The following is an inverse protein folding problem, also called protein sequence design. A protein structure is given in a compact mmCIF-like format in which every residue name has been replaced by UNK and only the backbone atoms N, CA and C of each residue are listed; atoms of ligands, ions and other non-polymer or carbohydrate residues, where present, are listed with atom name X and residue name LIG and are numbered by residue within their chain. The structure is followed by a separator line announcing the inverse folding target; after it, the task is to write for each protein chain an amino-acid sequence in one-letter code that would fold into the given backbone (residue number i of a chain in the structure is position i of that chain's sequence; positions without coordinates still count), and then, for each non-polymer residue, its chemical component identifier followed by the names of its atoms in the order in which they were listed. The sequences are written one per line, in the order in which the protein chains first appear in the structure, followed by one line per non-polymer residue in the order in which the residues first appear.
data_IF_962017830447
#
_entry.id   IF_962017830447
#
_cell.length_a   1.000
_cell.length_b   1.000
_cell.length_c   1.000
_cell.angle_alpha   90.00
_cell.angle_beta   90.00
_cell.angle_gamma   90.00
#
_symmetry.space_group_name_H-M   'P 1'
#
loop_
_entity.id
_entity.type
_entity.pdbx_description
1 polymer ?
#
# COMPACT_ATOMS: atom_id res chain seq x y z
N UNK A 1 -5.90 -19.57 26.53
CA UNK A 1 -7.10 -18.92 25.60
C UNK A 1 -8.40 -18.73 26.25
N UNK A 2 -8.33 -17.33 24.96
CA UNK A 2 -9.59 -16.40 25.94
C UNK A 2 -10.84 -17.21 25.31
N UNK A 3 -11.74 -17.39 26.13
CA UNK A 3 -13.42 -17.36 25.44
C UNK A 3 -14.00 -16.30 25.63
N UNK A 4 -14.41 -15.58 24.16
CA UNK A 4 -15.50 -15.10 23.88
C UNK A 4 -16.51 -14.97 24.69
N UNK A 5 -17.30 -14.17 25.20
CA UNK A 5 -18.76 -14.08 25.84
C UNK A 5 -19.60 -13.17 24.64
N UNK A 6 -20.96 -13.75 23.96
CA UNK A 6 -21.85 -12.97 23.40
C UNK A 6 -22.58 -12.57 24.20
N UNK A 7 -22.71 -10.86 23.47
CA UNK A 7 -23.87 -10.25 23.88
C UNK A 7 -24.93 -10.41 23.43
N UNK A 8 -25.88 -9.74 23.91
CA UNK A 8 -27.42 -9.83 23.53
C UNK A 8 -27.82 -9.36 22.14
N UNK A 9 -26.38 -8.81 21.35
CA UNK A 9 -26.81 -7.55 20.11
C UNK A 9 -26.25 -8.77 19.18
N UNK A 10 -25.29 -9.85 19.97
CA UNK A 10 -24.27 -10.66 18.98
C UNK A 10 -22.99 -10.33 18.27
N UNK A 11 -22.77 -9.63 19.39
CA UNK A 11 -21.22 -8.89 19.05
C UNK A 11 -21.02 -9.92 20.38
N UNK A 12 -19.56 -10.11 20.16
CA UNK A 12 -18.68 -11.07 20.99
C UNK A 12 -17.41 -9.74 21.86
N UNK A 13 -17.56 -10.00 23.26
CA UNK A 13 -16.55 -9.85 24.13
C UNK A 13 -15.62 -10.68 24.59
N UNK A 14 -14.55 -10.11 24.82
CA UNK A 14 -12.95 -10.82 25.14
C UNK A 14 -12.08 -9.70 25.53
N UNK A 15 -11.13 -10.74 26.61
CA UNK A 15 -10.32 -9.77 27.23
C UNK A 15 -9.19 -10.58 26.61
N UNK A 16 -8.47 -9.47 26.05
CA UNK A 16 -7.14 -9.79 25.71
C UNK A 16 -5.79 -9.51 26.51
N UNK A 17 -5.33 -10.70 26.58
CA UNK A 17 -3.94 -10.45 27.64
C UNK A 17 -2.97 -9.81 27.30
N UNK A 18 -2.65 -9.33 26.04
CA UNK A 18 -1.73 -8.76 25.46
C UNK A 18 -1.63 -7.64 25.75
N UNK A 19 -0.24 -7.00 26.42
CA UNK A 19 -0.40 -5.19 27.12
C UNK A 19 -0.04 -4.44 25.99
N UNK A 20 0.82 -4.99 24.40
CA UNK A 20 1.24 -4.27 23.23
C UNK A 20 0.55 -4.71 22.30
N UNK A 21 0.40 -3.79 20.80
CA UNK A 21 -0.41 -4.27 20.03
C UNK A 21 -1.79 -3.87 19.98
N UNK A 22 -2.25 -3.12 20.66
CA UNK A 22 -3.59 -2.36 20.68
C UNK A 22 -3.23 -0.56 21.54
N UNK A 23 -4.06 0.17 20.96
CA UNK A 23 -3.84 1.29 21.37
C UNK A 23 -4.70 1.95 22.92
N UNK A 24 -5.46 1.07 23.71
CA UNK A 24 -5.31 1.21 24.91
C UNK A 24 -5.09 -0.16 25.61
N UNK A 25 -5.14 -0.51 26.57
CA UNK A 25 -5.69 -1.97 27.56
C UNK A 25 -7.40 -1.44 28.33
N UNK A 26 -7.69 -2.85 27.68
CA UNK A 26 -9.57 -2.90 28.16
C UNK A 26 -9.83 -4.25 27.73
N UNK A 27 -11.62 -4.50 27.75
CA UNK A 27 -12.10 -5.34 27.37
C UNK A 27 -12.69 -5.03 25.90
N UNK A 28 -12.49 -5.45 25.00
CA UNK A 28 -12.18 -5.73 23.59
C UNK A 28 -13.95 -6.03 22.97
N UNK A 29 -14.46 -6.33 22.39
CA UNK A 29 -15.48 -5.96 21.76
C UNK A 29 -15.58 -5.87 19.99
N UNK A 30 -15.66 -7.28 19.38
CA UNK A 30 -16.26 -7.44 17.79
C UNK A 30 -17.64 -7.69 17.50
N UNK A 31 -17.69 -6.37 17.18
CA UNK A 31 -19.04 -5.93 16.50
C UNK A 31 -19.66 -6.67 15.19
N UNK A 32 -20.72 -7.34 14.98
CA UNK A 32 -21.09 -8.11 13.77
C UNK A 32 -21.14 -7.63 12.94
N UNK A 33 -20.98 -6.24 12.39
CA UNK A 33 -21.14 -5.32 10.94
C UNK A 33 -20.06 -4.99 11.57
N UNK A 34 -18.48 -4.93 11.28
CA UNK A 34 -17.17 -4.01 12.13
C UNK A 34 -18.09 -2.47 10.81
N UNK A 35 -17.69 -1.58 11.57
CA UNK A 35 -17.89 0.13 10.40
C UNK A 35 -16.56 -0.05 10.22
N UNK A 36 -16.94 0.20 8.57
CA UNK A 36 -15.23 0.71 8.16
C UNK A 36 -14.16 0.77 9.00
N UNK A 37 -13.35 -0.22 8.81
CA UNK A 37 -11.73 0.50 9.82
C UNK A 37 -11.82 1.92 9.57
N UNK A 38 -11.30 2.01 11.35
CA UNK A 38 -10.86 3.60 10.63
C UNK A 38 -9.55 4.18 10.16
N UNK A 39 -9.75 4.89 9.46
CA UNK A 39 -8.65 5.21 8.76
C UNK A 39 -6.95 4.85 9.37
N UNK A 40 -6.24 4.51 8.75
CA UNK A 40 -4.93 3.66 9.45
C UNK A 40 -4.21 5.28 10.32
N UNK A 41 -4.54 5.10 12.05
CA UNK A 41 -3.52 5.99 12.49
C UNK A 41 -2.45 6.52 12.04
N UNK A 42 -1.71 7.27 11.81
CA UNK A 42 -0.68 7.72 11.04
C UNK A 42 0.54 7.00 11.95
N UNK A 43 1.44 6.08 10.68
CA UNK A 43 2.14 5.28 11.50
C UNK A 43 3.33 6.37 12.35
N UNK A 44 3.43 5.79 13.69
CA UNK A 44 4.26 6.62 14.75
C UNK A 44 5.66 6.87 14.12
N UNK A 45 5.76 7.73 13.85
CA UNK A 45 6.73 8.68 13.23
C UNK A 45 6.95 9.77 11.85
N UNK A 46 6.40 11.05 12.47
CA UNK A 46 6.07 12.26 12.07
C UNK A 46 5.79 13.07 12.56
N UNK A 47 6.62 13.65 13.11
CA UNK A 47 6.69 14.81 14.19
C UNK A 47 7.37 15.98 13.62
N UNK A 48 6.69 17.01 12.79
CA UNK A 48 7.76 18.17 12.66
C UNK A 48 6.67 19.03 11.80
N UNK A 49 6.03 20.12 12.23
CA UNK A 49 5.71 21.28 12.13
C UNK A 49 5.66 21.90 10.32
N UNK A 50 4.76 22.67 10.25
CA UNK A 50 4.69 23.80 9.21
C UNK A 50 3.60 24.17 8.12
N UNK A 51 2.28 24.72 8.51
CA UNK A 51 1.70 25.11 7.35
C UNK A 51 1.60 25.66 5.65
N UNK A 52 0.71 25.01 4.77
CA UNK A 52 0.60 25.47 3.71
C UNK A 52 -0.45 25.33 3.48
N UNK A 53 -1.62 25.85 2.77
CA UNK A 53 -2.99 26.08 2.58
C UNK A 53 -3.05 25.18 0.82
N UNK A 54 -3.92 23.85 0.94
CA UNK A 54 -4.09 23.36 -0.45
C UNK A 54 -5.16 22.32 0.53
N UNK A 55 -6.27 22.09 0.78
CA UNK A 55 -7.59 21.16 0.98
C UNK A 55 -7.85 21.28 -0.61
N UNK A 56 -7.44 20.70 -1.86
CA UNK A 56 -8.09 20.54 -3.13
C UNK A 56 -8.01 19.15 -3.79
N UNK A 57 -6.55 18.44 -3.47
CA UNK A 57 -5.75 18.12 -4.92
C UNK A 57 -6.08 16.72 -5.04
N UNK A 58 -6.03 15.82 -3.99
CA UNK A 58 -5.64 14.47 -3.99
C UNK A 58 -6.56 13.42 -4.89
N UNK A 59 -7.64 13.79 -5.26
CA UNK A 59 -8.44 13.25 -6.26
C UNK A 59 -8.21 13.91 -7.33
N UNK A 60 -7.86 14.65 -7.64
CA UNK A 60 -7.55 15.66 -8.90
C UNK A 60 -6.43 14.96 -9.51
N UNK A 61 -5.12 14.59 -8.69
CA UNK A 61 -4.29 14.29 -9.63
C UNK A 61 -4.43 12.68 -9.90
N UNK A 62 -5.05 11.74 -9.52
CA UNK A 62 -5.06 10.42 -9.69
C UNK A 62 -5.62 10.52 -11.02
N UNK A 63 -7.05 11.22 -11.38
CA UNK A 63 -7.94 11.60 -12.68
C UNK A 63 -6.56 12.09 -13.29
N UNK A 64 -5.86 13.11 -13.57
CA UNK A 64 -5.26 13.78 -14.18
C UNK A 64 -4.35 12.43 -14.79
N UNK A 65 -3.30 11.81 -14.19
CA UNK A 65 -2.41 11.14 -14.32
C UNK A 65 -3.16 9.78 -14.91
N UNK A 66 -4.58 9.90 -14.71
CA UNK A 66 -5.24 8.39 -14.99
C UNK A 66 -5.00 6.96 -14.20
N UNK A 67 -4.54 7.10 -13.27
CA UNK A 67 -3.99 6.30 -12.35
C UNK A 67 -5.24 5.10 -12.26
N UNK A 68 -6.33 5.14 -12.46
CA UNK A 68 -7.59 4.30 -12.50
C UNK A 68 -7.42 3.44 -13.72
N UNK A 69 -6.70 3.59 -14.40
CA UNK A 69 -6.20 2.89 -15.94
C UNK A 69 -5.32 2.62 -15.86
N UNK A 70 -3.79 3.37 -15.63
CA UNK A 70 -2.69 2.90 -16.24
C UNK A 70 -2.31 1.85 -14.73
N UNK A 71 -2.63 2.01 -13.71
CA UNK A 71 -2.06 1.09 -12.48
C UNK A 71 -2.62 -0.23 -12.91
N UNK A 72 -3.89 -0.59 -13.04
CA UNK A 72 -4.49 -1.91 -13.77
C UNK A 72 -3.29 -1.96 -15.30
N UNK A 73 -3.15 -1.50 -16.29
CA UNK A 73 -2.19 -1.71 -17.48
C UNK A 73 -1.31 -1.99 -16.82
N UNK A 74 -0.44 -1.43 -16.14
CA UNK A 74 0.91 -1.73 -15.60
C UNK A 74 0.60 -2.97 -14.93
N UNK A 75 0.03 -3.50 -13.70
CA UNK A 75 0.00 -5.09 -13.31
C UNK A 75 -0.73 -6.41 -14.85
N UNK A 76 -1.20 -5.52 -16.27
CA UNK A 76 -1.65 -6.56 -17.16
C UNK A 76 -0.31 -6.85 -17.81
N UNK A 77 0.50 -6.22 -17.54
CA UNK A 77 2.12 -6.83 -18.29
C UNK A 77 2.32 -8.03 -17.67
N UNK A 78 2.02 -8.41 -16.56
CA UNK A 78 2.07 -9.36 -15.40
C UNK A 78 0.64 -10.53 -15.63
N UNK A 79 -0.23 -10.22 -16.63
CA UNK A 79 -1.43 -11.16 -16.39
C UNK A 79 -1.53 -12.49 -15.67
N UNK A 80 -2.09 -12.73 -14.71
CA UNK A 80 -2.28 -14.16 -14.84
C UNK A 80 -1.36 -14.65 -13.03
N UNK A 81 -0.11 -13.17 -12.93
CA UNK A 81 0.69 -13.34 -11.42
C UNK A 81 0.54 -12.60 -10.71
N UNK A 82 0.73 -12.46 -9.43
CA UNK A 82 1.13 -11.45 -7.84
C UNK A 82 2.33 -10.80 -8.54
N UNK A 83 2.53 -9.67 -8.33
CA UNK A 83 3.74 -8.39 -8.80
C UNK A 83 3.48 -8.02 -7.04
N UNK A 84 4.73 -7.97 -7.05
CA UNK A 84 5.06 -7.42 -6.08
C UNK A 84 5.45 -5.70 -6.14
N UNK A 85 5.32 -4.70 -5.38
CA UNK A 85 4.76 -3.65 -4.86
C UNK A 85 6.20 -2.54 -5.93
N UNK A 86 7.42 -3.28 -5.35
CA UNK A 86 8.12 -2.22 -6.02
C UNK A 86 7.99 -2.76 -7.91
N UNK A 87 7.73 -3.72 -8.31
CA UNK A 87 8.08 -4.36 -9.66
C UNK A 87 6.55 -3.67 -10.43
N UNK A 88 5.78 -3.37 -9.43
CA UNK A 88 4.38 -2.67 -10.31
C UNK A 88 4.69 -1.58 -10.50
N UNK A 89 5.19 -0.67 -9.19
CA UNK A 89 5.89 0.76 -9.60
C UNK A 89 6.78 1.01 -10.19
N UNK A 90 8.07 0.39 -10.38
CA UNK A 90 8.88 0.55 -11.79
C UNK A 90 8.18 0.07 -13.10
N UNK A 91 7.41 -0.84 -13.15
CA UNK A 91 6.28 -0.55 -14.36
C UNK A 91 5.85 0.42 -14.94
N UNK A 92 5.29 1.34 -14.00
CA UNK A 92 4.35 2.32 -14.12
C UNK A 92 5.23 3.11 -14.48
N UNK A 93 6.50 3.72 -13.67
CA UNK A 93 7.37 4.77 -14.33
C UNK A 93 7.87 4.13 -15.09
N UNK A 94 8.37 3.12 -16.07
CA UNK A 94 9.30 2.83 -16.78
C UNK A 94 7.66 3.13 -18.09
N UNK A 95 6.64 2.66 -17.89
CA UNK A 95 5.42 3.29 -19.00
C UNK A 95 4.86 4.59 -19.25
N UNK A 96 5.15 5.01 -17.91
CA UNK A 96 4.55 6.83 -17.70
C UNK A 96 6.25 7.36 -16.83
N UNK A 97 7.34 7.58 -17.81
CA UNK A 97 7.95 8.44 -17.14
C UNK A 97 8.00 9.73 -16.73
N UNK A 98 6.77 10.67 -17.48
CA UNK A 98 6.74 11.99 -16.85
C UNK A 98 6.36 12.12 -15.81
N UNK A 99 4.93 11.55 -16.17
CA UNK A 99 4.21 11.18 -14.66
C UNK A 99 4.71 10.69 -13.55
N UNK A 100 5.09 9.82 -13.66
CA UNK A 100 5.85 9.30 -12.42
C UNK A 100 7.34 10.63 -11.99
N UNK A 101 7.82 11.33 -12.57
CA UNK A 101 8.76 12.16 -12.22
C UNK A 101 7.91 13.13 -12.07
N UNK A 102 6.94 13.50 -12.37
CA UNK A 102 5.84 14.78 -11.42
C UNK A 102 5.90 13.95 -10.43
N UNK A 103 5.13 12.96 -10.07
CA UNK A 103 5.01 12.42 -8.65
C UNK A 103 6.31 12.34 -7.81
N UNK A 104 7.36 12.01 -8.60
CA UNK A 104 8.42 11.85 -7.17
C UNK A 104 8.69 13.66 -7.11
N UNK A 105 8.38 14.74 -8.45
CA UNK A 105 8.49 16.70 -8.07
C UNK A 105 7.69 16.44 -6.77
N UNK A 106 6.43 16.35 -6.60
CA UNK A 106 5.16 16.91 -5.61
C UNK A 106 5.42 15.65 -4.40
N UNK A 107 6.26 14.57 -4.55
CA UNK A 107 5.84 14.04 -2.76
C UNK A 107 6.93 13.71 -2.89
N UNK A 108 8.30 13.06 -3.49
CA UNK A 108 9.59 12.74 -3.46
C UNK A 108 9.45 11.43 -3.88
N UNK A 109 10.43 11.14 -2.96
CA UNK A 109 11.08 9.47 -3.44
C UNK A 109 11.74 8.92 -2.10
N UNK A 110 11.56 8.41 -1.18
CA UNK A 110 12.94 7.83 0.01
C UNK A 110 13.74 7.34 -0.60
N UNK A 111 14.07 6.69 -1.70
CA UNK A 111 15.94 6.84 -2.10
C UNK A 111 16.51 7.92 -2.73
N UNK A 112 15.58 9.14 -2.93
CA UNK A 112 16.22 10.56 -3.04
C UNK A 112 16.83 11.35 -1.77
N UNK A 113 15.68 10.97 -0.46
CA UNK A 113 15.51 11.71 0.40
C UNK A 113 14.56 11.16 1.80
N UNK A 114 14.63 10.90 2.83
CA UNK A 114 14.44 10.59 4.02
C UNK A 114 12.94 11.43 4.35
N UNK A 115 11.91 11.01 3.54
CA UNK A 115 10.04 11.65 3.89
C UNK A 115 9.28 10.50 4.25
N UNK A 116 7.96 11.24 4.99
CA UNK A 116 7.06 10.36 5.60
C UNK A 116 5.90 10.24 4.81
N UNK A 117 5.85 11.10 3.39
CA UNK A 117 5.10 10.58 2.27
C UNK A 117 5.63 10.30 0.78
N UNK A 118 5.26 9.83 0.23
CA UNK A 118 6.50 9.88 -1.09
C UNK A 118 5.51 9.24 -2.45
N UNK A 119 5.72 9.60 -3.55
CA UNK A 119 5.34 8.89 -4.93
C UNK A 119 4.24 7.27 -4.58
N UNK A 120 5.70 6.33 -4.01
CA UNK A 120 5.24 5.43 -3.39
C UNK A 120 3.98 4.82 -2.72
N UNK A 121 4.38 5.89 -1.55
CA UNK A 121 2.94 6.11 -0.61
C UNK A 121 1.37 6.44 -1.32
N UNK A 122 1.74 7.13 -2.33
CA UNK A 122 0.82 7.63 -2.97
C UNK A 122 0.02 6.85 -4.04
N UNK A 123 1.17 6.05 -4.79
CA UNK A 123 0.58 4.90 -5.57
C UNK A 123 -0.25 3.55 -5.12
N UNK A 124 0.40 3.40 -4.07
CA UNK A 124 0.10 2.04 -2.96
C UNK A 124 -1.16 2.81 -2.33
N UNK A 125 -1.54 3.85 -1.98
CA UNK A 125 -2.61 4.61 -1.57
C UNK A 125 -4.04 4.49 -2.71
N UNK A 126 -3.80 4.50 -3.84
CA UNK A 126 -4.38 4.61 -5.14
C UNK A 126 -4.48 2.91 -5.83
N UNK A 127 -3.92 2.42 -5.11
CA UNK A 127 -3.92 0.82 -5.41
C UNK A 127 -5.40 -0.02 -4.40
N UNK A 128 -5.12 0.53 -3.03
CA UNK A 128 -6.07 0.19 -2.36
C UNK A 128 -7.00 0.69 -2.36
N UNK A 129 -7.14 1.93 -3.18
CA UNK A 129 -9.03 2.56 -3.36
C UNK A 129 -8.83 1.52 -4.55
N UNK A 130 -8.58 0.90 -5.87
CA UNK A 130 -9.22 0.00 -6.89
C UNK A 130 -9.39 -1.64 -6.26
N UNK A 131 -8.39 -1.67 -5.06
CA UNK A 131 -8.94 -3.05 -4.67
C UNK A 131 -10.00 -2.90 -3.74
N UNK A 132 -10.72 -2.08 -3.27
CA UNK A 132 -11.87 -1.58 -2.54
C UNK A 132 -12.87 -1.86 -3.28
N UNK A 133 -12.53 -1.26 -5.44
CA UNK A 133 -13.63 -1.32 -6.07
C UNK A 133 -13.45 -2.75 -6.97
N UNK A 134 -12.82 -3.59 -6.45
CA UNK A 134 -12.32 -4.71 -6.94
C UNK A 134 -11.51 -4.89 -8.31
N UNK A 135 -11.12 -3.83 -8.91
CA UNK A 135 -10.56 -3.66 -10.19
C UNK A 135 -9.04 -4.12 -9.99
N UNK A 136 -8.61 -4.59 -8.48
CA UNK A 136 -7.28 -5.25 -8.80
C UNK A 136 -7.63 -5.87 -7.05
N UNK A 137 -7.02 -6.89 -6.81
CA UNK A 137 -6.66 -7.58 -5.57
C UNK A 137 -4.89 -7.57 -4.89
N UNK A 138 -5.50 -6.95 -3.56
CA UNK A 138 -4.24 -6.74 -2.74
C UNK A 138 -3.99 -7.69 -1.71
N UNK A 139 -2.57 -8.80 -1.84
CA UNK A 139 -2.39 -9.54 -0.63
C UNK A 139 -1.26 -9.01 -0.07
N UNK A 140 -0.70 -9.40 1.09
CA UNK A 140 0.59 -8.79 1.59
C UNK A 140 1.66 -10.90 1.82
N UNK A 141 3.12 -10.17 1.65
CA UNK A 141 3.97 -11.09 1.47
C UNK A 141 5.18 -10.80 1.64
N UNK A 142 5.96 -11.53 1.72
CA UNK A 142 7.40 -11.05 1.79
C UNK A 142 7.96 -10.24 0.86
N UNK A 143 8.71 -9.45 1.24
CA UNK A 143 9.55 -8.52 0.38
C UNK A 143 10.67 -9.32 -0.21
N UNK A 144 10.64 -9.05 -1.51
CA UNK A 144 12.20 -9.25 -1.80
C UNK A 144 13.36 -8.02 -2.24
N UNK A 145 14.92 -8.54 -2.52
CA UNK A 145 15.80 -7.98 -3.26
C UNK A 145 16.08 -6.97 -2.05
N UNK A 146 16.23 -5.75 -3.07
CA UNK A 146 15.96 -4.59 -2.78
C UNK A 146 15.20 -3.87 -1.54
N UNK A 147 13.93 -4.35 -1.06
CA UNK A 147 13.06 -4.77 -0.47
C UNK A 147 13.21 -5.27 0.94
N UNK A 148 14.01 -6.57 0.84
CA UNK A 148 14.26 -7.47 2.17
C UNK A 148 14.37 -6.85 2.91
N UNK A 149 14.76 -5.56 3.49
CA UNK A 149 14.93 -5.24 4.96
C UNK A 149 13.21 -4.70 5.42
N UNK A 150 12.23 -4.98 5.19
CA UNK A 150 10.95 -4.76 5.38
C UNK A 150 10.22 -6.86 5.41
N UNK A 151 9.81 -7.11 6.47
CA UNK A 151 9.57 -8.35 6.99
C UNK A 151 8.25 -8.62 5.38
N UNK A 152 7.03 -7.17 5.49
CA UNK A 152 6.66 -7.85 4.30
C UNK A 152 6.00 -6.64 3.64
N UNK A 153 5.42 -6.70 1.99
CA UNK A 153 5.05 -5.91 1.15
C UNK A 153 3.83 -6.09 0.60
N UNK A 154 3.15 -5.35 -0.05
CA UNK A 154 1.90 -5.54 -0.66
C UNK A 154 2.18 -6.05 -1.75
N UNK A 155 1.43 -7.13 -2.57
CA UNK A 155 1.48 -7.89 -3.47
C UNK A 155 -0.08 -7.42 -4.41
N UNK A 156 0.13 -7.21 -5.70
CA UNK A 156 -0.75 -7.29 -6.41
C UNK A 156 -1.25 -7.62 -7.48
N UNK A 157 -2.40 -8.23 -8.12
CA UNK A 157 -3.35 -8.80 -9.50
C UNK A 157 -4.04 -8.26 -9.96
N UNK A 158 -4.47 -8.49 -10.96
CA UNK A 158 -5.74 -8.71 -11.47
C UNK A 158 -6.79 -9.72 -11.43
N UNK A 159 -7.85 -9.92 -12.00
CA UNK A 159 -8.95 -11.17 -11.54
C UNK A 159 -9.02 -11.60 -12.53
N UNK A 160 -8.59 -12.79 -12.71
CA UNK A 160 -9.09 -13.83 -12.44
C UNK A 160 -7.34 -14.29 -11.26
N UNK A 161 -8.00 -13.92 -9.74
CA UNK A 161 -6.95 -14.38 -9.04
C UNK A 161 -5.88 -15.40 -9.01
N UNK A 162 -4.53 -15.61 -9.79
CA UNK A 162 -4.05 -16.49 -9.56
C UNK A 162 -3.62 -16.95 -8.06
N UNK A 163 -2.53 -18.42 -8.19
CA UNK A 163 -2.46 -19.02 -7.34
C UNK A 163 -0.66 -18.27 -7.02
N UNK A 164 -0.58 -18.33 -5.68
CA UNK A 164 0.62 -17.81 -4.90
C UNK A 164 1.71 -17.91 -5.29
N UNK A 165 1.60 -19.30 -5.79
CA UNK A 165 3.28 -19.59 -6.39
C UNK A 165 3.56 -19.18 -7.93
N UNK A 166 2.24 -18.62 -8.80
CA UNK A 166 2.60 -17.41 -9.66
C UNK A 166 2.77 -16.04 -9.01
N UNK A 167 4.63 -15.91 -8.54
CA UNK A 167 4.73 -14.76 -8.47
C UNK A 167 5.38 -13.74 -9.47
N UNK A 168 5.23 -12.72 -9.31
CA UNK A 168 7.16 -12.09 -10.17
C UNK A 168 7.50 -11.02 -8.69
N UNK A 169 8.86 -11.35 -8.70
CA UNK A 169 9.48 -10.53 -7.35
C UNK A 169 10.11 -9.60 -7.83
N UNK A 170 10.71 -8.71 -7.05
CA UNK A 170 11.42 -7.78 -7.26
C UNK A 170 12.95 -8.02 -7.49
N UNK A 171 13.30 -9.34 -6.77
CA UNK A 171 14.46 -10.11 -7.02
C UNK A 171 13.90 -10.83 -7.88
N UNK A 172 13.21 -11.29 -8.53
CA UNK A 172 13.40 -12.02 -10.09
C UNK A 172 13.48 -11.15 -11.07
N UNK A 173 13.21 -9.93 -10.78
CA UNK A 173 13.25 -9.15 -12.32
C UNK A 173 14.78 -8.81 -12.21
N UNK A 174 15.27 -8.39 -10.88
CA UNK A 174 17.05 -8.15 -11.20
C UNK A 174 17.27 -7.06 -11.62
N UNK A 175 16.46 -5.90 -11.91
CA UNK A 175 16.61 -4.36 -12.12
C UNK A 175 17.02 -3.80 -11.42
N UNK A 176 17.81 -2.44 -11.56
CA UNK A 176 18.34 -1.44 -11.08
C UNK A 176 16.98 -0.68 -10.68
N UNK A 177 17.23 0.23 -9.45
CA UNK A 177 16.22 1.78 -8.98
C UNK A 177 16.55 2.90 -9.65
N UNK A 178 17.05 2.79 -10.98
CA UNK A 178 17.74 3.79 -11.78
C UNK A 178 15.93 4.62 -12.31
N UNK A 179 15.05 4.28 -12.41
CA UNK A 179 13.70 4.57 -13.20
C UNK A 179 13.47 5.60 -11.73
N UNK A 180 13.70 5.82 -10.94
CA UNK A 180 13.51 7.13 -9.76
C UNK A 180 14.61 8.40 -9.64
N UNK A 181 13.72 9.59 -10.44
CA UNK A 181 14.68 10.68 -10.85
C UNK A 181 15.78 10.90 -9.66
N UNK A 182 17.21 11.10 -10.00
CA UNK A 182 17.69 11.49 -8.86
C UNK A 182 18.58 10.38 -8.16
N UNK A 183 17.95 8.87 -7.78
CA UNK A 183 18.16 7.62 -7.57
C UNK A 183 19.47 7.46 -7.81
N UNK A 184 20.67 7.35 -6.66
CA UNK A 184 21.76 6.61 -6.78
C UNK A 184 22.09 5.23 -5.99
N UNK A 185 21.86 4.06 -6.94
CA UNK A 185 22.34 2.93 -5.99
C UNK A 185 23.94 2.69 -5.56
#
# INVERSE_FOLDING_TARGET
MVRPRRLPDGALLFECPLTTGHIEPGPLRWLKDAPPPPAPSPAKGAAGSGNGRGSGGSSGLAKELDLGVELPAALAEYRGRWVEYGVLEHTYARRRPDDFARLVEIYGHTTIAAKTYTSSSYLAGRLGDLARHGKVVLRFGPATGRWDYNPEISWWTLSPTPDWADCTSWKDLGEPMDYVPGSTE
#
